data_IF_205269090150
#
_entry.id   IF_205269090150
#
_cell.length_a   1.000
_cell.length_b   1.000
_cell.length_c   1.000
_cell.angle_alpha   90.00
_cell.angle_beta   90.00
_cell.angle_gamma   90.00
#
_symmetry.space_group_name_H-M   'P 1'
#
loop_
_entity.id
_entity.type
_entity.pdbx_description
1 polymer ?
#
# COMPACT_ATOMS: atom_id res chain seq x y z
N UNK A 1 -11.30 -16.68 -5.44
CA UNK A 1 -10.66 -16.55 -6.51
C UNK A 1 -9.31 -16.08 -6.44
N UNK A 2 -7.99 -16.31 -6.67
CA UNK A 2 -7.16 -15.21 -6.85
C UNK A 2 -7.55 -15.00 -7.98
N UNK A 3 -6.67 -13.27 -8.10
CA UNK A 3 -6.49 -13.03 -9.76
C UNK A 3 -5.23 -12.39 -9.49
N UNK A 4 -4.43 -13.36 -10.95
CA UNK A 4 -3.14 -12.55 -11.31
C UNK A 4 -3.23 -11.69 -12.30
N UNK A 5 -2.49 -10.59 -12.13
CA UNK A 5 -2.25 -9.47 -13.10
C UNK A 5 -0.74 -9.47 -13.46
N UNK A 6 -1.30 -8.72 -14.31
CA UNK A 6 0.92 -8.21 -15.29
C UNK A 6 0.49 -6.96 -15.26
N UNK A 7 2.07 -6.65 -14.62
CA UNK A 7 2.30 -4.99 -14.48
C UNK A 7 3.43 -4.62 -15.39
N UNK A 8 3.32 -3.31 -16.28
CA UNK A 8 4.44 -3.18 -16.86
C UNK A 8 5.26 -2.03 -16.21
N UNK A 9 6.03 -1.87 -16.64
CA UNK A 9 7.05 -0.93 -16.01
C UNK A 9 6.70 0.31 -16.79
N UNK A 10 7.19 1.55 -16.91
CA UNK A 10 7.35 3.13 -17.77
C UNK A 10 8.79 2.12 -18.43
N UNK A 11 9.80 1.69 -18.00
CA UNK A 11 11.35 1.56 -18.40
C UNK A 11 11.16 0.31 -18.66
N UNK A 12 11.13 0.11 -20.14
CA UNK A 12 10.87 -1.22 -21.09
C UNK A 12 11.88 -2.36 -20.54
N UNK A 13 13.26 -2.12 -20.14
CA UNK A 13 14.44 -2.84 -20.02
C UNK A 13 14.58 -2.96 -18.61
N UNK A 14 13.57 -2.37 -17.60
CA UNK A 14 14.00 -2.68 -16.17
C UNK A 14 13.88 -3.98 -15.91
N UNK A 15 14.75 -4.55 -15.35
CA UNK A 15 14.96 -5.80 -14.54
C UNK A 15 15.21 -5.79 -12.80
N UNK A 16 14.59 -5.71 -11.90
CA UNK A 16 15.06 -5.84 -10.43
C UNK A 16 13.33 -6.15 -9.87
N UNK A 17 13.37 -6.12 -8.48
CA UNK A 17 12.26 -5.89 -7.57
C UNK A 17 11.98 -5.24 -7.53
N UNK A 18 10.30 -4.39 -7.46
CA UNK A 18 9.67 -3.67 -6.92
C UNK A 18 8.53 -3.66 -6.05
N UNK A 19 8.48 -3.26 -4.91
CA UNK A 19 6.77 -3.82 -3.70
C UNK A 19 6.83 -5.09 -3.89
N UNK A 20 7.81 -6.21 -3.95
CA UNK A 20 8.03 -7.77 -3.90
C UNK A 20 7.60 -8.42 -5.02
N UNK A 21 7.29 -7.34 -6.51
CA UNK A 21 7.38 -7.90 -7.38
C UNK A 21 8.22 -8.15 -8.65
N UNK A 22 8.80 -8.94 -8.57
CA UNK A 22 10.01 -9.19 -9.68
C UNK A 22 9.46 -8.81 -11.17
N UNK A 23 10.60 -7.56 -11.70
CA UNK A 23 10.02 -7.26 -13.14
C UNK A 23 11.18 -7.86 -13.59
N UNK A 24 11.03 -8.36 -14.90
CA UNK A 24 11.64 -9.07 -16.29
C UNK A 24 11.75 -8.09 -17.32
N UNK A 25 12.74 -7.32 -17.40
CA UNK A 25 12.33 -6.68 -19.34
C UNK A 25 10.93 -6.12 -19.00
N UNK A 26 10.88 -5.12 -18.39
CA UNK A 26 9.65 -4.32 -18.13
C UNK A 26 8.30 -4.66 -17.56
N UNK A 27 8.45 -6.15 -17.28
CA UNK A 27 7.13 -7.27 -17.39
C UNK A 27 7.38 -7.85 -15.71
N UNK A 28 6.25 -7.37 -14.93
CA UNK A 28 6.33 -7.93 -13.74
C UNK A 28 4.78 -9.10 -13.26
N UNK A 29 4.54 -9.94 -12.50
CA UNK A 29 3.65 -10.39 -12.56
C UNK A 29 3.67 -10.93 -10.69
N UNK A 30 1.80 -10.30 -10.48
CA UNK A 30 1.70 -9.97 -9.05
C UNK A 30 0.35 -10.91 -9.15
N UNK A 31 -0.02 -11.22 -8.09
CA UNK A 31 -1.63 -11.46 -7.74
C UNK A 31 -2.03 -11.80 -5.94
N UNK A 32 -3.20 -11.18 -5.76
CA UNK A 32 -3.92 -10.74 -4.68
C UNK A 32 -4.26 -12.34 -3.73
N UNK A 33 -3.24 -13.34 -3.90
CA UNK A 33 -2.95 -14.60 -2.63
C UNK A 33 -2.92 -14.42 -1.78
N UNK A 34 -1.48 -13.78 -1.94
CA UNK A 34 -1.47 -12.65 -0.36
C UNK A 34 -1.16 -11.77 -0.31
N UNK A 35 -0.94 -11.00 1.30
CA UNK A 35 -1.38 -9.84 1.77
C UNK A 35 -0.12 -8.53 0.51
N UNK A 36 0.76 -8.70 0.66
CA UNK A 36 1.85 -8.36 -0.20
C UNK A 36 1.57 -7.94 -1.64
N UNK A 37 0.84 -9.48 -2.01
CA UNK A 37 0.49 -8.92 -3.55
C UNK A 37 -0.28 -7.86 -3.68
N UNK A 38 -1.68 -8.39 -2.76
CA UNK A 38 -2.83 -7.04 -2.96
C UNK A 38 -2.26 -6.05 -2.47
N UNK A 39 -1.28 -5.34 -1.42
CA UNK A 39 -0.64 -4.02 -1.75
C UNK A 39 -0.11 -3.72 -2.92
N UNK A 40 0.82 -4.96 -3.29
CA UNK A 40 1.57 -4.25 -4.71
C UNK A 40 0.47 -3.92 -6.01
N UNK A 41 -0.69 -4.55 -5.74
CA UNK A 41 -1.48 -4.20 -6.81
C UNK A 41 -2.04 -3.01 -6.38
N UNK A 42 -2.71 -2.45 -5.54
CA UNK A 42 -3.05 -1.04 -5.05
C UNK A 42 -1.92 -0.14 -5.11
N UNK A 43 -0.95 0.02 -4.82
CA UNK A 43 0.90 0.17 -5.28
C UNK A 43 0.70 0.83 -6.75
N UNK A 44 0.80 -0.19 -7.20
CA UNK A 44 1.12 -0.06 -8.65
C UNK A 44 -0.29 0.77 -9.62
N UNK A 45 -1.58 0.58 -8.90
CA UNK A 45 -3.02 1.28 -9.07
C UNK A 45 -2.12 3.04 -8.91
N UNK A 46 -2.26 3.23 -7.95
CA UNK A 46 -1.52 4.34 -7.17
C UNK A 46 -0.84 5.06 -7.77
N UNK A 47 0.20 4.54 -8.46
CA UNK A 47 1.56 5.03 -9.38
C UNK A 47 1.03 5.08 -10.73
N UNK A 48 0.33 4.93 -11.02
CA UNK A 48 -0.08 5.14 -12.80
C UNK A 48 0.28 4.13 -13.34
N UNK A 49 0.63 2.70 -12.75
CA UNK A 49 1.00 1.22 -13.89
C UNK A 49 -0.07 0.93 -14.53
N UNK A 50 -0.04 0.12 -15.81
CA UNK A 50 -0.57 -0.55 -16.72
C UNK A 50 -0.98 -2.10 -15.64
N UNK A 51 -2.34 -2.45 -15.32
CA UNK A 51 -1.95 -4.14 -14.61
C UNK A 51 -3.24 -4.19 -15.44
N UNK A 52 -2.59 -5.33 -16.32
CA UNK A 52 -3.65 -6.39 -17.33
C UNK A 52 -3.77 -7.77 -16.37
N UNK A 53 -5.29 -8.02 -16.07
CA UNK A 53 -5.80 -9.72 -15.33
C UNK A 53 -5.23 -10.17 -16.41
N UNK A 54 -5.07 -11.42 -15.80
CA UNK A 54 -4.31 -12.40 -16.66
C UNK A 54 -4.89 -13.67 -15.97
N UNK A 55 -5.94 -14.48 -16.90
CA UNK A 55 -6.66 -15.69 -16.63
C UNK A 55 -5.78 -16.79 -16.17
N UNK A 56 -5.63 -17.21 -14.91
CA UNK A 56 -4.72 -18.51 -14.48
C UNK A 56 -4.67 -19.84 -15.74
N UNK A 57 -4.07 -19.35 -16.57
CA UNK A 57 -3.80 -20.86 -17.47
C UNK A 57 -2.93 -20.06 -18.87
N UNK A 58 -2.12 -18.76 -18.41
CA UNK A 58 -1.60 -18.86 -19.62
C UNK A 58 -0.01 -18.58 -18.84
N UNK A 59 1.03 -19.65 -19.47
CA UNK A 59 2.67 -20.25 -18.88
C UNK A 59 2.75 -18.67 -18.54
N UNK A 60 2.95 -18.71 -17.16
CA UNK A 60 3.93 -17.77 -16.40
C UNK A 60 5.46 -18.56 -16.88
N UNK A 61 6.53 -18.02 -17.37
CA UNK A 61 7.89 -18.61 -17.43
C UNK A 61 7.99 -18.92 -16.14
N UNK A 62 8.50 -20.03 -14.85
CA UNK A 62 8.45 -20.07 -13.70
C UNK A 62 9.39 -19.13 -13.25
N UNK A 63 9.57 -18.48 -12.29
CA UNK A 63 9.90 -17.24 -11.71
C UNK A 63 10.40 -17.97 -10.31
N UNK A 64 11.75 -18.50 -10.82
CA UNK A 64 12.83 -19.72 -10.14
C UNK A 64 12.89 -18.96 -8.95
N UNK A 65 12.32 -19.01 -7.66
CA UNK A 65 12.21 -18.65 -6.37
C UNK A 65 13.93 -18.26 -5.60
N UNK A 66 13.97 -17.42 -4.35
CA UNK A 66 14.62 -16.69 -3.85
C UNK A 66 16.17 -17.43 -3.71
N UNK A 67 17.19 -16.73 -4.92
CA UNK A 67 18.57 -17.53 -4.78
C UNK A 67 18.58 -16.37 -3.10
N UNK A 68 19.61 -17.23 -2.14
CA UNK A 68 20.25 -16.83 -0.64
C UNK A 68 20.59 -15.25 -0.40
N UNK A 69 20.57 -15.21 0.70
CA UNK A 69 20.33 -14.06 0.87
C UNK A 69 22.69 -13.92 1.83
N UNK A 70 23.33 -14.09 0.51
CA UNK A 70 24.77 -14.13 1.09
C UNK A 70 25.79 -13.21 0.54
N UNK A 71 25.30 -12.38 -0.82
CA UNK A 71 26.17 -12.13 -1.82
C UNK A 71 25.39 -10.07 -1.98
N UNK A 72 25.21 -9.24 -0.62
CA UNK A 72 25.30 -8.30 -0.99
C UNK A 72 25.97 -7.48 0.26
N UNK A 73 27.12 -7.44 0.31
CA UNK A 73 28.03 -6.86 1.10
C UNK A 73 29.01 -6.27 -0.21
N UNK A 74 28.64 -5.79 -1.11
CA UNK A 74 29.73 -4.90 -2.33
C UNK A 74 29.27 -4.02 -2.69
N UNK A 75 29.22 -2.57 -1.82
CA UNK A 75 29.33 -1.20 -2.71
C UNK A 75 29.04 0.14 -2.24
N UNK A 76 30.08 -0.02 -1.02
CA UNK A 76 30.78 1.23 -0.66
C UNK A 76 31.63 2.07 -1.69
N UNK A 77 30.82 2.47 -2.73
CA UNK A 77 31.29 3.61 -3.41
C UNK A 77 31.44 4.79 -3.36
N UNK A 78 32.37 5.47 -2.52
CA UNK A 78 32.89 6.93 -1.99
C UNK A 78 32.91 7.51 -3.57
N UNK A 79 31.60 8.25 -3.75
CA UNK A 79 31.75 9.34 -5.06
C UNK A 79 31.80 10.75 -4.46
N UNK A 80 32.72 11.27 -3.84
CA UNK A 80 33.06 12.59 -3.76
C UNK A 80 32.06 13.57 -4.07
N UNK A 81 31.38 14.45 -3.49
CA UNK A 81 30.92 15.64 -4.18
C UNK A 81 31.83 17.11 -3.95
N UNK A 82 32.37 17.75 -4.94
CA UNK A 82 32.89 18.75 -4.98
C UNK A 82 31.28 20.14 -4.70
N UNK A 83 31.75 20.97 -3.68
CA UNK A 83 30.38 22.33 -3.20
C UNK A 83 30.90 23.20 -4.21
N UNK A 84 30.00 23.88 -4.75
CA UNK A 84 29.87 24.65 -5.42
C UNK A 84 28.29 25.12 -5.98
N UNK A 85 27.50 26.28 -4.92
CA UNK A 85 27.44 27.84 -5.57
C UNK A 85 25.80 27.73 -5.53
N UNK A 86 25.10 28.47 -4.48
CA UNK A 86 25.07 30.19 -4.66
C UNK A 86 24.19 30.69 -5.41
N UNK A 87 22.92 31.07 -5.52
CA UNK A 87 22.25 31.58 -6.12
C UNK A 87 20.70 31.85 -6.52
N UNK A 88 19.81 32.44 -5.59
CA UNK A 88 18.29 32.83 -6.74
C UNK A 88 17.37 32.55 -5.87
N UNK A 89 16.61 33.35 -5.34
CA UNK A 89 15.17 32.90 -4.32
C UNK A 89 14.22 32.70 -5.28
N UNK A 90 13.47 31.72 -4.61
CA UNK A 90 12.16 31.62 -5.38
C UNK A 90 11.04 31.79 -4.15
N UNK A 91 10.39 33.02 -4.31
CA UNK A 91 9.65 33.24 -2.87
C UNK A 91 8.92 31.99 -2.33
N UNK A 92 8.84 32.11 -1.09
CA UNK A 92 8.23 31.52 -0.04
C UNK A 92 6.79 31.08 -0.23
N UNK A 93 5.97 30.97 -1.40
CA UNK A 93 4.62 30.20 -1.42
C UNK A 93 4.73 28.59 -1.04
N UNK A 94 4.84 28.07 0.03
CA UNK A 94 4.17 27.07 0.43
C UNK A 94 3.10 27.22 0.66
N UNK A 95 2.23 26.45 -0.58
CA UNK A 95 0.56 26.45 -0.52
C UNK A 95 0.57 25.33 0.56
N UNK A 96 -0.59 26.58 1.30
CA UNK A 96 -0.56 25.67 2.57
C UNK A 96 -1.01 24.03 2.47
N UNK A 97 0.04 23.76 3.31
CA UNK A 97 -0.07 22.37 3.89
C UNK A 97 -1.59 22.27 4.41
N UNK A 98 -2.47 21.95 3.69
CA UNK A 98 -3.60 21.20 4.27
C UNK A 98 -3.37 20.06 4.12
N UNK A 99 -3.57 19.79 6.15
CA UNK A 99 -3.41 18.32 6.24
C UNK A 99 -4.01 17.45 5.66
N UNK A 100 -3.23 16.82 4.81
CA UNK A 100 -3.54 15.64 3.62
C UNK A 100 -4.45 14.66 5.00
N UNK A 101 -5.70 14.97 5.32
CA UNK A 101 -6.84 14.09 5.80
C UNK A 101 -6.23 12.72 5.68
N UNK A 102 -5.77 11.88 6.29
CA UNK A 102 -5.81 10.23 6.35
C UNK A 102 -7.17 9.90 4.82
N UNK A 103 -6.89 9.04 4.35
CA UNK A 103 -8.28 8.76 3.17
C UNK A 103 -8.77 8.49 4.15
N UNK A 104 -10.06 8.76 4.12
CA UNK A 104 -11.65 8.87 5.46
C UNK A 104 -11.60 7.31 5.24
N UNK A 105 -11.49 6.11 6.49
CA UNK A 105 -11.77 4.64 6.09
C UNK A 105 -12.86 5.10 6.19
N UNK A 106 -13.20 3.83 5.45
CA UNK A 106 -14.74 3.81 5.18
C UNK A 106 -15.36 2.40 4.98
N UNK A 107 -15.85 2.38 6.09
CA UNK A 107 -16.11 1.14 6.64
C UNK A 107 -17.23 -0.33 6.29
N UNK A 108 -18.10 0.59 5.38
CA UNK A 108 -18.90 0.01 4.61
C UNK A 108 -18.41 -0.79 3.13
N UNK A 109 -17.14 -0.47 2.94
CA UNK A 109 -16.39 -0.94 1.86
C UNK A 109 -15.60 -2.50 2.44
N UNK A 110 -15.87 -2.66 3.26
CA UNK A 110 -14.73 -3.56 4.23
C UNK A 110 -15.76 -4.42 5.12
N UNK A 111 -15.39 -5.51 5.07
CA UNK A 111 -16.41 -7.04 5.90
C UNK A 111 -16.08 -6.63 7.38
N UNK A 112 -16.70 -7.18 8.45
CA UNK A 112 -16.91 -7.08 9.50
C UNK A 112 -15.54 -7.64 10.60
N UNK A 113 -14.74 -8.26 10.00
CA UNK A 113 -13.49 -8.76 10.50
C UNK A 113 -12.30 -8.07 10.07
N UNK A 114 -12.73 -6.89 9.02
CA UNK A 114 -11.18 -5.86 8.64
C UNK A 114 -11.83 -4.91 9.46
N UNK A 115 -12.87 -4.31 9.62
CA UNK A 115 -13.62 -3.34 10.19
C UNK A 115 -13.20 -3.36 11.85
N UNK A 116 -13.21 -4.36 12.14
CA UNK A 116 -12.92 -4.98 13.89
C UNK A 116 -10.91 -5.12 14.09
N UNK A 117 -10.23 -5.56 12.99
CA UNK A 117 -9.06 -5.51 12.69
C UNK A 117 -8.40 -3.82 12.59
N UNK A 118 -9.55 -3.06 11.98
CA UNK A 118 -8.81 -2.14 12.12
C UNK A 118 -9.13 -1.24 13.02
N UNK A 119 -10.18 -1.42 13.90
CA UNK A 119 -10.43 -0.78 15.25
C UNK A 119 -9.70 -0.92 16.69
N UNK A 120 -8.98 -2.43 16.24
CA UNK A 120 -8.46 -2.69 17.46
C UNK A 120 -6.35 -2.08 17.05
N UNK A 121 -6.21 -1.83 15.62
CA UNK A 121 -5.03 -1.66 15.24
C UNK A 121 -4.96 0.38 15.46
N UNK A 122 -6.12 0.82 15.61
CA UNK A 122 -6.36 2.53 15.52
C UNK A 122 -6.36 3.05 17.11
N UNK A 123 -5.55 3.49 17.44
CA UNK A 123 -5.22 4.13 18.75
C UNK A 123 -6.17 5.23 19.05
N UNK A 124 -6.56 5.77 17.72
CA UNK A 124 -7.18 7.25 17.83
C UNK A 124 -8.80 7.11 18.09
N UNK A 125 -8.50 7.80 19.10
CA UNK A 125 -10.44 7.41 19.63
C UNK A 125 -11.19 8.25 18.66
N UNK A 126 -11.11 9.46 18.48
CA UNK A 126 -12.25 10.18 17.10
C UNK A 126 -11.93 9.12 15.81
N UNK A 127 -11.20 8.92 15.33
CA UNK A 127 -11.28 7.96 13.84
C UNK A 127 -12.16 6.66 14.00
N UNK A 128 -11.78 6.12 15.87
CA UNK A 128 -12.78 4.64 16.33
C UNK A 128 -14.16 5.30 16.16
N UNK A 129 -14.16 6.19 16.26
CA UNK A 129 -16.35 6.83 16.64
C UNK A 129 -16.77 6.92 15.41
N UNK A 130 -15.65 7.68 14.32
CA UNK A 130 -16.22 7.86 13.07
C UNK A 130 -16.63 6.83 12.29
N UNK A 131 -15.87 5.54 12.61
CA UNK A 131 -15.68 4.61 11.76
C UNK A 131 -17.36 3.60 12.52
N UNK A 132 -17.22 3.63 13.52
CA UNK A 132 -18.87 3.15 15.21
C UNK A 132 -19.91 3.73 13.92
N UNK A 133 -19.64 5.36 13.99
CA UNK A 133 -20.81 5.90 14.08
C UNK A 133 -21.05 5.56 12.09
N UNK A 134 -20.37 5.44 10.97
CA UNK A 134 -20.61 5.53 10.11
C UNK A 134 -20.82 3.79 9.56
N UNK A 135 -20.95 3.25 10.72
CA UNK A 135 -21.31 1.36 10.51
C UNK A 135 -22.66 1.44 11.20
N UNK A 136 -22.94 2.38 12.25
CA UNK A 136 -24.51 2.21 12.90
C UNK A 136 -25.42 2.90 12.11
N UNK A 137 -24.87 4.06 10.93
CA UNK A 137 -25.50 4.51 10.00
C UNK A 137 -25.84 3.53 8.63
N UNK A 138 -25.21 2.73 8.48
CA UNK A 138 -24.60 2.24 7.22
C UNK A 138 -25.25 0.84 7.95
N UNK A 139 -24.49 -0.41 7.54
CA UNK A 139 -24.69 -2.04 7.71
C UNK A 139 -25.29 -2.55 9.25
N UNK A 140 -24.91 -1.95 10.34
CA UNK A 140 -25.74 -1.83 11.48
C UNK A 140 -25.11 -3.21 12.29
N UNK A 141 -23.82 -3.41 12.35
CA UNK A 141 -22.91 -4.91 12.12
C UNK A 141 -22.95 -4.59 14.06
N UNK A 142 -23.62 -5.65 14.54
CA UNK A 142 -23.94 -5.71 16.15
C UNK A 142 -22.52 -5.69 16.66
N UNK A 143 -21.38 -6.33 16.09
CA UNK A 143 -19.93 -7.00 17.04
C UNK A 143 -19.71 -5.68 16.89
N UNK A 144 -19.81 -4.96 15.56
CA UNK A 144 -18.96 -3.50 15.63
C UNK A 144 -19.11 -2.21 16.74
N UNK A 145 -20.42 -2.40 16.56
CA UNK A 145 -20.90 -1.54 17.81
C UNK A 145 -20.98 -1.88 18.97
N UNK A 146 -21.63 -3.08 19.65
CA UNK A 146 -20.67 -3.13 20.68
C UNK A 146 -19.04 -3.39 21.33
N UNK A 147 -18.51 -3.34 20.43
CA UNK A 147 -17.01 -3.16 20.14
C UNK A 147 -16.75 -1.57 20.86
N UNK A 148 -17.43 -0.61 19.94
CA UNK A 148 -17.67 0.59 20.05
C UNK A 148 -18.07 0.82 21.57
N UNK A 149 -18.85 0.39 22.39
CA UNK A 149 -19.60 0.91 23.85
C UNK A 149 -18.86 -0.03 24.70
N UNK A 150 -17.96 -0.90 24.43
CA UNK A 150 -16.79 -1.50 25.07
C UNK A 150 -15.42 -0.40 25.54
N UNK A 151 -15.11 0.25 24.38
CA UNK A 151 -13.87 1.01 24.38
C UNK A 151 -14.32 2.17 24.97
N UNK A 152 -15.72 3.08 25.06
CA UNK A 152 -15.95 4.14 25.73
C UNK A 152 -15.94 3.98 27.05
N UNK A 153 -16.03 2.70 27.89
CA UNK A 153 -15.96 2.61 29.12
C UNK A 153 -14.47 2.50 29.81
N UNK A 154 -13.19 2.49 28.89
CA UNK A 154 -12.54 2.15 29.35
C UNK A 154 -11.56 3.28 29.36
N UNK A 155 -12.02 4.62 28.82
CA UNK A 155 -11.85 5.72 28.55
C UNK A 155 -12.67 6.80 29.84
N UNK A 156 -13.24 6.09 31.02
CA UNK A 156 -13.60 7.28 31.59
C UNK A 156 -13.03 6.83 32.93
#
# INVERSE_FOLDING_TARGET
MTNSYRVEAPVRSYSGDSVGVQFTKGTGYVNDASKEGRAAIEYFRRQGYALLPIEDGEEVPASTGPASPEDAMTNLGHGSAPSVGLGIGIPDEQPPVTATAAPEYDPSKYNQDDVLAYLDRTDDAAERQRVIDAEADGKKRKAILARGEQNQEDQK
#
